data_IF_762191236687
#
_entry.id   IF_762191236687
#
_cell.length_a   1.000
_cell.length_b   1.000
_cell.length_c   1.000
_cell.angle_alpha   90.00
_cell.angle_beta   90.00
_cell.angle_gamma   90.00
#
_symmetry.space_group_name_H-M   'P 1'
#
loop_
_entity.id
_entity.type
_entity.pdbx_description
1 polymer ?
#
# COMPACT_ATOMS: atom_id res chain seq x y z
N UNK A 1 -11.07 16.87 16.80
CA UNK A 1 -11.11 15.50 16.35
C UNK A 1 -9.78 15.14 17.02
N UNK A 2 -9.38 14.23 18.40
CA UNK A 2 -8.52 14.04 19.55
C UNK A 2 -7.91 12.67 18.73
N UNK A 3 -6.35 13.23 18.46
CA UNK A 3 -5.61 11.96 18.09
C UNK A 3 -5.63 10.48 18.57
N UNK A 4 -6.28 9.70 18.16
CA UNK A 4 -6.09 8.39 19.68
C UNK A 4 -4.08 8.46 19.81
N UNK A 5 -3.84 8.77 21.61
CA UNK A 5 -2.45 8.76 21.59
C UNK A 5 -2.29 7.45 22.27
N UNK A 6 -1.36 6.65 21.38
CA UNK A 6 -0.70 5.28 21.71
C UNK A 6 0.34 5.64 22.77
N UNK A 7 0.33 4.68 23.40
CA UNK A 7 1.80 5.34 24.50
C UNK A 7 3.11 5.02 24.06
N UNK A 8 4.38 5.98 23.69
CA UNK A 8 5.31 5.81 23.22
C UNK A 8 6.04 4.82 24.29
N UNK A 9 6.61 3.79 23.60
CA UNK A 9 8.01 3.13 24.52
C UNK A 9 7.39 1.25 24.37
N UNK A 10 8.37 0.87 24.71
CA UNK A 10 8.50 -0.90 25.13
C UNK A 10 8.21 -0.82 26.42
N UNK A 11 6.61 -1.61 27.31
CA UNK A 11 6.21 -1.87 28.23
C UNK A 11 7.19 -2.19 28.97
N UNK A 12 7.80 -2.00 30.03
CA UNK A 12 8.82 -2.43 30.82
C UNK A 12 8.11 -3.99 31.26
N UNK A 13 8.63 -5.12 30.62
CA UNK A 13 9.00 -6.32 32.04
C UNK A 13 7.43 -7.29 31.56
N UNK A 14 7.20 -8.08 31.03
CA UNK A 14 6.82 -9.79 31.33
C UNK A 14 6.76 -10.57 29.95
N UNK A 15 7.93 -11.63 30.02
CA UNK A 15 8.22 -12.17 29.18
C UNK A 15 6.97 -13.09 28.46
N UNK A 16 5.91 -12.79 27.99
CA UNK A 16 4.60 -13.27 27.96
C UNK A 16 5.10 -14.02 26.27
N UNK A 17 6.57 -14.01 25.80
CA UNK A 17 6.46 -14.61 24.68
C UNK A 17 6.74 -15.91 24.59
N UNK A 18 5.73 -16.52 24.31
CA UNK A 18 5.83 -17.77 23.93
C UNK A 18 5.55 -18.39 23.02
N UNK A 19 5.39 -17.53 21.56
CA UNK A 19 5.70 -17.58 20.26
C UNK A 19 6.65 -17.37 19.47
N UNK A 20 7.29 -18.66 18.45
CA UNK A 20 8.33 -18.14 18.14
C UNK A 20 8.57 -17.13 16.73
N UNK A 21 9.14 -16.59 16.53
CA UNK A 21 9.36 -15.01 15.75
C UNK A 21 10.11 -15.20 14.52
N UNK A 22 9.10 -15.40 13.29
CA UNK A 22 10.08 -15.48 11.94
C UNK A 22 10.65 -14.30 11.38
N UNK A 23 11.38 -13.65 11.12
CA UNK A 23 12.47 -12.32 10.65
C UNK A 23 11.94 -12.71 8.92
N UNK A 24 11.03 -11.75 8.46
CA UNK A 24 10.72 -11.78 7.22
C UNK A 24 11.68 -10.92 6.02
N UNK A 25 11.86 -11.08 5.31
CA UNK A 25 12.69 -10.53 4.64
C UNK A 25 11.80 -9.77 3.39
N UNK A 26 11.85 -8.21 3.84
CA UNK A 26 11.43 -7.26 2.76
C UNK A 26 9.71 -7.46 2.45
N UNK A 27 8.75 -8.00 2.98
CA UNK A 27 7.60 -8.42 2.61
C UNK A 27 6.36 -7.16 2.15
N UNK A 28 6.29 -6.30 1.10
CA UNK A 28 5.24 -5.47 0.94
C UNK A 28 4.60 -6.15 1.11
N UNK A 29 3.10 -5.03 1.93
CA UNK A 29 2.10 -5.72 2.34
C UNK A 29 0.79 -4.60 2.05
N UNK A 30 -0.59 -4.36 2.28
CA UNK A 30 -1.35 -2.93 2.35
C UNK A 30 -1.60 -3.27 3.89
N UNK A 31 -1.54 -2.03 4.31
CA UNK A 31 -2.34 -1.87 5.64
C UNK A 31 -3.64 -1.13 5.21
N UNK A 32 -4.73 -1.40 5.24
CA UNK A 32 -6.01 -1.14 4.69
C UNK A 32 -6.57 -0.53 6.60
N UNK A 33 -7.22 1.01 6.65
CA UNK A 33 -7.63 1.15 7.49
C UNK A 33 -8.91 2.23 7.06
N UNK A 34 -9.98 1.69 7.21
CA UNK A 34 -11.48 3.31 7.35
C UNK A 34 -11.46 2.55 5.52
N UNK A 35 -11.52 1.36 4.63
CA UNK A 35 -10.95 1.30 3.09
C UNK A 35 -9.99 2.08 2.46
N UNK A 36 -9.51 2.99 3.29
CA UNK A 36 -7.85 3.80 2.75
C UNK A 36 -6.74 2.61 2.54
N UNK A 37 -6.21 1.96 1.39
CA UNK A 37 -5.10 1.64 1.34
C UNK A 37 -4.01 1.58 1.32
N UNK A 38 -2.72 1.42 2.65
CA UNK A 38 -1.71 2.34 3.02
C UNK A 38 -0.33 1.00 2.46
N UNK A 39 0.64 1.76 2.15
CA UNK A 39 1.94 0.42 1.84
C UNK A 39 2.68 0.23 3.05
N UNK A 40 2.60 -0.96 3.57
CA UNK A 40 3.75 -1.42 4.30
C UNK A 40 4.74 -2.21 4.18
N UNK A 41 5.44 -2.46 4.92
CA UNK A 41 6.35 -3.75 4.91
C UNK A 41 6.83 -4.60 6.11
N UNK A 42 5.94 -5.65 5.73
CA UNK A 42 6.59 -7.08 6.81
C UNK A 42 7.98 -7.10 7.07
N UNK A 43 7.63 -7.05 8.60
CA UNK A 43 9.24 -7.09 9.85
C UNK A 43 9.78 -8.05 10.07
N UNK A 44 8.68 -8.40 11.51
CA UNK A 44 8.45 -9.62 11.89
C UNK A 44 7.12 -10.62 12.19
N UNK A 45 6.76 -11.54 12.31
CA UNK A 45 5.65 -12.11 11.90
C UNK A 45 5.74 -13.56 13.41
N UNK A 46 4.61 -13.33 14.18
CA UNK A 46 4.47 -14.45 14.82
C UNK A 46 3.32 -15.10 14.63
N UNK A 47 2.55 -16.43 15.24
CA UNK A 47 1.28 -16.55 15.18
C UNK A 47 0.16 -15.59 15.62
N UNK A 48 0.83 -14.33 16.16
CA UNK A 48 -0.33 -13.76 17.38
C UNK A 48 -0.09 -12.14 17.22
N UNK A 49 0.86 -12.04 16.48
CA UNK A 49 1.19 -10.73 15.76
C UNK A 49 2.21 -10.29 14.59
N UNK A 50 2.66 -9.04 14.44
CA UNK A 50 3.31 -8.73 13.03
C UNK A 50 3.93 -7.50 13.57
N UNK A 51 4.63 -7.23 13.28
CA UNK A 51 5.83 -5.72 13.16
C UNK A 51 5.99 -5.53 11.54
N UNK A 52 5.18 -4.20 11.34
CA UNK A 52 5.36 -3.75 10.30
C UNK A 52 6.38 -2.41 10.69
N UNK A 53 6.78 -1.70 9.25
CA UNK A 53 7.39 -0.88 9.09
C UNK A 53 6.69 0.47 8.28
N UNK A 54 6.01 1.25 8.65
CA UNK A 54 5.24 2.59 7.80
C UNK A 54 6.19 3.60 7.55
N UNK A 55 5.40 3.93 6.45
CA UNK A 55 6.06 5.51 5.97
C UNK A 55 5.06 6.57 6.20
N UNK A 56 4.32 6.27 7.20
CA UNK A 56 3.49 7.50 7.50
C UNK A 56 2.77 7.34 8.77
N UNK A 57 2.36 8.27 9.12
CA UNK A 57 1.48 8.00 10.56
C UNK A 57 0.80 6.90 10.57
N UNK A 58 0.57 6.40 11.83
CA UNK A 58 -0.71 4.78 12.04
C UNK A 58 -1.83 5.89 12.23
N UNK A 59 -3.13 5.13 10.65
CA UNK A 59 -3.70 5.56 10.67
C UNK A 59 -5.07 5.19 11.56
N UNK A 60 -6.17 6.00 12.05
CA UNK A 60 -7.22 5.52 13.25
C UNK A 60 -8.11 4.50 12.35
N UNK A 61 -8.92 4.14 13.21
CA UNK A 61 -9.72 3.30 13.02
C UNK A 61 -9.51 1.34 13.31
N UNK A 62 -10.62 0.68 12.77
CA UNK A 62 -10.15 -0.56 12.05
C UNK A 62 -8.90 -1.06 11.26
N UNK A 63 -8.27 -1.91 11.10
CA UNK A 63 -7.17 -2.48 10.85
C UNK A 63 -7.13 -3.23 10.35
N UNK A 64 -6.62 -3.87 9.00
CA UNK A 64 -6.73 -5.19 8.44
C UNK A 64 -5.15 -5.09 7.73
N UNK A 65 -4.90 -6.37 7.87
CA UNK A 65 -3.62 -6.45 6.97
C UNK A 65 -3.51 -7.33 5.64
N UNK A 66 -3.21 -7.14 4.55
CA UNK A 66 -3.74 -7.40 3.08
C UNK A 66 -1.87 -8.13 2.75
N UNK A 67 -2.36 -9.17 2.54
CA UNK A 67 -1.15 -9.61 1.89
C UNK A 67 -0.70 -9.75 0.34
N UNK A 68 0.54 -10.26 0.16
CA UNK A 68 0.63 -9.92 -1.65
C UNK A 68 -0.65 -10.83 -2.64
N UNK A 69 -0.23 -12.24 -2.02
CA UNK A 69 -1.28 -13.18 -2.57
C UNK A 69 -2.80 -12.53 -2.05
N UNK A 70 -3.53 -11.80 -1.00
CA UNK A 70 -4.86 -11.12 -0.80
C UNK A 70 -5.43 -12.26 0.50
N UNK A 71 -4.55 -12.95 0.91
CA UNK A 71 -5.54 -12.78 2.03
C UNK A 71 -5.42 -11.47 3.45
N UNK A 72 -6.59 -11.72 3.96
CA UNK A 72 -6.65 -10.63 4.98
C UNK A 72 -6.62 -10.77 6.53
N UNK A 73 -6.14 -10.10 7.22
CA UNK A 73 -6.16 -10.36 8.68
C UNK A 73 -6.63 -9.05 9.14
N UNK A 74 -7.50 -9.18 9.95
CA UNK A 74 -8.07 -8.10 10.97
C UNK A 74 -6.59 -8.20 12.39
N UNK A 75 -6.45 -6.93 12.46
CA UNK A 75 -5.23 -6.53 13.69
C UNK A 75 -5.70 -5.45 14.15
N UNK A 76 -5.03 -5.29 15.53
CA UNK A 76 -5.29 -4.20 16.63
C UNK A 76 -3.91 -3.63 16.59
N UNK A 77 -3.78 -2.63 16.76
CA UNK A 77 -2.24 -1.93 17.21
C UNK A 77 -2.23 -1.83 18.42
N UNK A 78 -0.87 -2.51 19.10
CA UNK A 78 -0.23 -2.65 20.19
C UNK A 78 0.70 -1.64 20.24
N UNK A 79 1.54 -1.07 19.75
CA UNK A 79 2.62 0.29 20.12
C UNK A 79 2.80 0.78 18.69
N UNK A 80 3.16 2.10 18.77
CA UNK A 80 4.07 2.46 17.70
C UNK A 80 5.04 3.14 18.07
N UNK A 81 6.49 3.01 17.37
CA UNK A 81 7.64 3.47 17.60
C UNK A 81 8.63 4.05 16.33
N UNK A 82 8.44 5.34 15.77
CA UNK A 82 9.27 6.29 14.96
C UNK A 82 8.26 5.02 13.57
N UNK A 83 9.19 4.67 12.57
CA UNK A 83 8.61 4.12 11.44
C UNK A 83 7.88 2.78 11.78
N UNK A 84 7.99 2.31 12.64
CA UNK A 84 7.60 1.02 13.05
C UNK A 84 6.56 0.90 14.28
N UNK A 85 5.70 -0.23 13.54
CA UNK A 85 4.36 -0.39 14.64
C UNK A 85 4.10 -2.04 14.90
N UNK A 86 3.98 -2.56 16.11
CA UNK A 86 3.37 -3.58 16.51
C UNK A 86 1.69 -4.12 16.89
N UNK A 87 1.81 -5.24 15.85
CA UNK A 87 0.05 -5.16 15.79
C UNK A 87 -0.06 -6.54 16.51
N UNK A 88 -1.44 -6.58 16.63
CA UNK A 88 -1.73 -8.67 17.55
C UNK A 88 -2.66 -8.79 16.28
N UNK A 89 -3.00 -9.85 15.90
CA UNK A 89 -3.76 -10.65 15.15
C UNK A 89 -4.84 -10.85 16.10
N UNK A 90 -6.25 -10.87 15.11
CA UNK A 90 -7.36 -10.66 16.19
C UNK A 90 -7.67 -12.46 16.54
N UNK A 91 -7.30 -13.62 15.46
CA UNK A 91 -7.24 -14.57 15.95
C UNK A 91 -6.10 -15.26 15.15
N UNK A 92 -5.13 -16.37 16.10
CA UNK A 92 -3.77 -16.47 15.43
C UNK A 92 -3.49 -17.48 14.27
N UNK A 93 -2.52 -16.72 13.30
CA UNK A 93 -2.34 -17.94 12.22
C UNK A 93 -1.37 -18.58 11.99
N UNK A 94 -1.61 -19.15 11.00
CA UNK A 94 -0.33 -20.07 10.50
C UNK A 94 1.08 -19.65 9.79
N UNK A 95 2.15 -19.08 10.54
CA UNK A 95 3.24 -18.85 10.11
C UNK A 95 3.60 -19.19 9.17
N UNK A 96 3.62 -20.73 8.98
CA UNK A 96 4.51 -21.31 8.01
C UNK A 96 3.69 -21.65 6.61
N UNK A 97 2.18 -21.52 7.01
CA UNK A 97 1.77 -21.36 5.36
C UNK A 97 1.93 -19.55 4.67
N UNK A 98 1.42 -19.11 5.99
CA UNK A 98 2.27 -17.58 5.10
C UNK A 98 3.40 -17.33 4.78
N UNK A 99 4.24 -18.08 5.14
CA UNK A 99 5.34 -18.02 4.41
C UNK A 99 5.70 -18.77 3.41
N UNK A 100 5.38 -20.15 3.36
CA UNK A 100 5.59 -20.46 2.03
C UNK A 100 4.70 -20.04 0.64
N UNK A 101 3.59 -19.30 0.71
CA UNK A 101 2.68 -19.35 -0.01
C UNK A 101 3.06 -17.58 -0.38
N UNK A 102 4.03 -16.99 0.16
CA UNK A 102 4.66 -15.78 -0.29
C UNK A 102 5.90 -16.50 -0.99
N UNK A 103 6.45 -17.18 -1.42
CA UNK A 103 7.59 -17.77 -2.15
C UNK A 103 7.24 -18.08 -3.32
N UNK A 104 5.94 -18.28 -3.79
CA UNK A 104 5.64 -18.74 -5.47
C UNK A 104 6.59 -17.06 -6.13
N UNK A 105 7.66 -18.03 -7.11
CA UNK A 105 7.65 -17.12 -7.82
C UNK A 105 6.87 -16.67 -9.45
N UNK A 106 5.86 -17.35 -9.23
CA UNK A 106 4.91 -16.55 -10.02
C UNK A 106 3.75 -15.94 -9.93
N UNK A 107 3.81 -15.73 -8.35
CA UNK A 107 3.22 -14.98 -7.23
C UNK A 107 3.83 -13.05 -7.07
N UNK A 108 4.56 -12.78 -7.69
CA UNK A 108 5.28 -11.42 -7.36
C UNK A 108 4.54 -10.61 -8.10
N UNK A 109 3.37 -10.78 -7.52
CA UNK A 109 2.24 -9.27 -7.80
C UNK A 109 2.94 -7.79 -7.14
N UNK A 110 3.09 -7.67 -7.85
CA UNK A 110 3.51 -6.18 -7.56
C UNK A 110 2.58 -5.08 -6.61
N UNK A 111 2.68 -5.01 -5.49
CA UNK A 111 1.43 -4.17 -4.55
C UNK A 111 0.52 -3.29 -5.33
N UNK A 112 -0.39 -3.08 -5.33
CA UNK A 112 -1.24 -2.35 -6.05
C UNK A 112 -2.00 -1.34 -4.95
N UNK A 113 -2.01 -0.35 -4.68
CA UNK A 113 -3.11 0.72 -4.01
C UNK A 113 -4.47 0.93 -4.43
N UNK A 114 -5.46 0.84 -4.11
CA UNK A 114 -6.48 0.95 -4.34
C UNK A 114 -6.63 3.15 -3.62
N UNK A 115 -7.09 3.82 -5.13
CA UNK A 115 -7.08 5.34 -4.44
C UNK A 115 -7.92 5.84 -5.58
N UNK A 116 -8.91 6.75 -4.99
CA UNK A 116 -10.06 7.04 -6.05
C UNK A 116 -9.36 8.58 -5.92
N UNK A 117 -9.20 9.18 -6.84
CA UNK A 117 -8.83 10.24 -7.05
C UNK A 117 -9.17 11.07 -8.26
N UNK A 118 -9.50 12.20 -8.65
CA UNK A 118 -9.58 12.91 -9.96
C UNK A 118 -8.02 12.96 -10.28
N UNK A 119 -7.78 13.36 -11.63
CA UNK A 119 -6.51 13.24 -12.37
C UNK A 119 -6.52 13.88 -13.69
N UNK A 120 -5.41 14.77 -14.42
CA UNK A 120 -5.67 15.18 -15.52
C UNK A 120 -4.82 13.98 -16.29
N UNK A 121 -5.02 13.50 -17.87
CA UNK A 121 -3.92 13.13 -18.64
C UNK A 121 -3.98 13.85 -19.73
N UNK A 122 -2.77 14.33 -19.93
CA UNK A 122 -2.37 14.93 -21.28
C UNK A 122 -2.19 13.99 -22.61
N UNK A 123 -3.26 13.44 -23.67
CA UNK A 123 -2.41 12.92 -24.86
C UNK A 123 -2.89 14.03 -25.96
N UNK A 124 -2.05 13.35 -26.61
CA UNK A 124 -1.80 14.25 -28.20
C UNK A 124 -1.85 15.60 -27.94
N UNK A 125 -1.38 16.67 -27.28
CA UNK A 125 -1.29 17.49 -27.16
C UNK A 125 -2.67 18.52 -26.21
N UNK A 126 -3.66 17.71 -25.75
CA UNK A 126 -4.84 17.94 -25.18
C UNK A 126 -4.90 17.37 -23.60
N UNK A 127 -5.51 17.74 -22.94
CA UNK A 127 -5.56 17.84 -21.17
C UNK A 127 -7.15 17.12 -21.70
N UNK A 128 -7.28 16.07 -20.45
CA UNK A 128 -9.19 15.30 -20.09
C UNK A 128 -8.63 14.84 -18.73
N UNK A 129 -9.87 15.17 -17.98
CA UNK A 129 -10.23 14.84 -17.12
C UNK A 129 -10.21 12.93 -16.78
N UNK A 130 -10.01 12.27 -15.24
CA UNK A 130 -9.65 11.08 -15.36
C UNK A 130 -10.00 11.09 -13.97
N UNK A 131 -9.99 9.80 -13.94
CA UNK A 131 -10.31 9.00 -12.56
C UNK A 131 -9.02 7.99 -12.34
N UNK A 132 -7.70 8.14 -11.59
CA UNK A 132 -7.08 7.40 -10.79
C UNK A 132 -7.50 6.33 -9.67
N UNK A 133 -7.57 4.95 -10.14
CA UNK A 133 -8.28 3.94 -9.29
C UNK A 133 -7.51 3.06 -8.68
N UNK A 134 -6.11 3.31 -9.09
CA UNK A 134 -5.04 2.31 -8.28
C UNK A 134 -3.82 2.95 -8.73
N UNK A 135 -2.43 2.60 -7.65
CA UNK A 135 -1.08 3.22 -7.51
C UNK A 135 -0.62 2.07 -7.61
N UNK A 136 0.81 1.78 -8.42
CA UNK A 136 1.70 0.77 -8.25
C UNK A 136 3.48 1.50 -8.24
N UNK A 137 4.32 0.86 -7.37
CA UNK A 137 5.25 1.92 -8.12
C UNK A 137 5.67 1.64 -9.65
N UNK A 138 5.33 1.10 -10.61
CA UNK A 138 5.26 1.25 -11.92
C UNK A 138 4.00 1.28 -12.92
N UNK A 139 3.35 1.51 -12.06
CA UNK A 139 1.93 2.01 -13.07
C UNK A 139 1.01 2.60 -12.11
N UNK A 140 -0.25 3.08 -12.97
CA UNK A 140 -1.74 3.20 -12.53
C UNK A 140 -2.79 2.81 -13.18
N UNK A 141 -4.02 2.27 -12.69
CA UNK A 141 -4.77 2.14 -13.71
C UNK A 141 -5.92 3.34 -13.76
N UNK A 142 -6.33 4.22 -14.57
CA UNK A 142 -7.50 4.87 -14.51
C UNK A 142 -8.79 4.66 -15.18
N UNK A 143 -9.72 5.56 -15.09
CA UNK A 143 -10.95 5.74 -15.94
C UNK A 143 -10.69 7.17 -16.83
N UNK A 144 -10.95 6.97 -18.03
CA UNK A 144 -10.88 7.61 -18.94
C UNK A 144 -11.70 7.60 -20.24
N UNK A 145 -13.30 8.65 -20.25
CA UNK A 145 -13.97 8.62 -21.35
C UNK A 145 -13.55 8.77 -22.56
N UNK A 146 -12.37 9.42 -23.06
CA UNK A 146 -11.79 9.63 -24.16
C UNK A 146 -10.56 8.37 -24.56
N UNK A 147 -10.86 7.42 -25.70
CA UNK A 147 -10.40 6.55 -26.09
C UNK A 147 -9.14 6.61 -26.51
N UNK A 148 -7.76 5.82 -25.51
CA UNK A 148 -6.60 5.57 -25.77
C UNK A 148 -6.25 4.32 -26.32
N UNK A 149 -5.11 4.37 -27.03
CA UNK A 149 -4.96 3.39 -27.82
C UNK A 149 -3.34 2.63 -27.14
N UNK A 150 -3.80 1.49 -26.96
CA UNK A 150 -2.71 0.64 -26.14
C UNK A 150 -1.02 1.36 -26.97
N UNK A 151 -0.04 0.94 -26.09
CA UNK A 151 1.87 1.76 -26.56
C UNK A 151 1.48 3.34 -26.51
N UNK A 152 0.32 4.36 -26.44
CA UNK A 152 -0.08 5.58 -26.51
C UNK A 152 0.64 6.24 -25.53
N UNK A 153 1.60 7.54 -25.64
CA UNK A 153 2.60 8.06 -25.04
C UNK A 153 1.47 9.01 -24.56
N UNK A 154 1.39 9.18 -23.03
CA UNK A 154 0.81 9.72 -21.83
C UNK A 154 1.49 10.72 -20.59
N UNK A 155 1.12 11.81 -20.33
CA UNK A 155 1.48 12.76 -19.17
C UNK A 155 -0.14 12.70 -17.96
N UNK A 156 0.39 11.79 -17.19
CA UNK A 156 -0.64 11.66 -15.61
C UNK A 156 -0.04 12.81 -15.18
N UNK A 157 -1.32 13.42 -14.44
CA UNK A 157 -1.28 14.65 -13.48
C UNK A 157 -2.06 14.32 -12.44
N UNK A 158 -1.50 14.25 -11.30
CA UNK A 158 -2.19 13.89 -9.97
C UNK A 158 -1.95 15.25 -9.06
N UNK A 159 -3.04 15.25 -8.39
CA UNK A 159 -2.97 16.45 -7.15
C UNK A 159 -1.26 15.92 -6.04
N UNK A 160 -0.72 16.70 -5.60
CA UNK A 160 0.75 16.22 -4.37
C UNK A 160 1.54 15.19 -5.52
N UNK A 161 1.49 14.74 -6.44
CA UNK A 161 2.37 14.15 -7.20
C UNK A 161 3.36 14.45 -8.66
N UNK A 162 4.86 14.17 -8.89
CA UNK A 162 5.26 14.39 -9.87
C UNK A 162 4.16 14.31 -11.29
N UNK A 163 5.18 15.30 -11.93
CA UNK A 163 4.28 14.85 -13.77
C UNK A 163 5.17 13.74 -14.06
N UNK A 164 4.09 12.64 -14.24
CA UNK A 164 4.32 11.30 -14.58
C UNK A 164 4.29 10.83 -15.87
N UNK A 165 5.28 10.72 -16.63
CA UNK A 165 5.26 10.39 -18.12
C UNK A 165 5.23 8.54 -18.32
N UNK A 166 4.29 8.38 -19.02
CA UNK A 166 3.38 6.74 -18.83
C UNK A 166 3.18 6.29 -20.33
N UNK A 167 3.08 5.02 -20.51
CA UNK A 167 2.48 4.49 -21.68
C UNK A 167 1.13 3.87 -21.20
N UNK A 168 0.36 3.43 -22.61
CA UNK A 168 -0.63 2.91 -22.00
C UNK A 168 -0.71 1.28 -22.20
N UNK A 169 -0.84 0.28 -21.81
CA UNK A 169 -0.25 -1.04 -21.11
C UNK A 169 -1.04 -1.53 -21.81
N UNK A 170 -2.71 -1.29 -21.25
CA UNK A 170 -3.93 -2.13 -21.77
C UNK A 170 -4.75 -0.97 -21.37
N UNK A 171 -6.42 -2.08 -22.69
CA UNK A 171 -7.33 -0.61 -22.77
C UNK A 171 -8.54 -1.90 -22.55
N UNK A 172 -9.06 -1.49 -21.56
CA UNK A 172 -10.53 -1.80 -21.93
C UNK A 172 -11.71 -0.72 -21.69
N UNK A 173 -11.68 -0.08 -22.44
CA UNK A 173 -12.75 1.11 -22.24
C UNK A 173 -14.14 1.24 -21.36
N UNK A 174 -14.21 1.97 -20.44
CA UNK A 174 -13.74 3.33 -20.03
C UNK A 174 -11.79 3.32 -18.92
N UNK A 175 -12.01 1.76 -18.92
CA UNK A 175 -10.48 1.82 -17.91
C UNK A 175 -9.03 1.39 -18.61
N UNK A 176 -8.11 1.88 -18.34
CA UNK A 176 -6.97 1.74 -18.82
C UNK A 176 -5.28 1.54 -18.13
N UNK A 177 -5.04 0.75 -18.18
CA UNK A 177 -3.31 0.61 -18.17
C UNK A 177 -2.41 1.45 -18.11
N UNK A 178 -1.50 2.13 -17.26
CA UNK A 178 -0.80 2.98 -17.50
C UNK A 178 0.92 2.05 -16.87
N UNK A 179 1.92 2.25 -17.87
CA UNK A 179 2.72 1.86 -17.52
C UNK A 179 3.60 2.49 -17.35
N UNK A 180 4.81 3.64 -16.30
CA UNK A 180 5.27 4.58 -15.99
C UNK A 180 6.57 4.09 -16.75
N UNK A 181 7.30 5.62 -17.02
CA UNK A 181 8.90 5.81 -17.93
C UNK A 181 9.80 5.75 -16.52
N UNK A 182 9.37 5.87 -15.28
CA UNK A 182 10.03 5.83 -14.34
C UNK A 182 9.31 5.40 -13.14
N UNK A 183 9.88 4.33 -12.64
CA UNK A 183 9.11 3.56 -11.28
C UNK A 183 9.41 4.50 -9.91
N UNK A 184 8.66 4.25 -9.08
CA UNK A 184 8.77 4.87 -7.54
C UNK A 184 9.40 3.70 -6.88
N UNK A 185 10.52 4.49 -5.61
CA UNK A 185 11.04 3.89 -5.09
C UNK A 185 9.60 3.42 -4.28
N UNK A 186 10.23 2.34 -3.00
CA UNK A 186 8.69 2.11 -2.05
C UNK A 186 8.33 3.29 -1.09
N UNK A 187 9.14 4.00 -0.86
CA UNK A 187 9.23 4.89 0.40
C UNK A 187 8.14 6.14 -0.57
N UNK A 188 8.57 6.38 -1.83
CA UNK A 188 7.90 7.51 -2.79
C UNK A 188 6.79 7.00 -2.74
N UNK A 189 6.37 6.07 -3.33
CA UNK A 189 5.08 5.04 -3.53
C UNK A 189 4.14 5.44 -2.75
N UNK A 190 4.67 4.89 -1.06
CA UNK A 190 4.19 5.01 0.20
C UNK A 190 3.81 6.28 0.30
N UNK A 191 4.44 7.37 0.41
CA UNK A 191 4.19 8.70 0.70
C UNK A 191 3.36 9.41 -0.25
N UNK A 192 2.89 8.91 -1.49
CA UNK A 192 2.26 9.61 -2.70
C UNK A 192 1.22 8.86 -2.01
N UNK A 193 0.98 7.77 -1.55
CA UNK A 193 -0.65 6.88 -1.46
C UNK A 193 -0.85 7.52 0.07
N UNK A 194 -0.11 7.44 0.90
CA UNK A 194 -0.75 8.37 1.63
C UNK A 194 -1.28 9.77 1.89
N UNK A 195 -0.63 10.16 1.33
CA UNK A 195 -1.22 11.93 0.93
C UNK A 195 -2.20 11.82 0.55
N UNK A 196 -2.12 10.99 -0.95
CA UNK A 196 -3.67 10.86 -2.29
C UNK A 196 -4.60 10.44 -1.17
N UNK A 197 -4.16 9.74 0.22
CA UNK A 197 -5.47 9.14 1.36
C UNK A 197 -5.58 10.30 2.06
N UNK A 198 -5.62 11.33 2.24
CA UNK A 198 -5.26 12.35 3.43
C UNK A 198 -4.12 12.07 4.79
N UNK A 199 -3.29 11.51 4.72
CA UNK A 199 -2.59 11.09 5.95
C UNK A 199 -1.32 12.09 5.32
N UNK A 200 -0.97 12.86 6.63
CA UNK A 200 0.69 13.20 6.60
C UNK A 200 1.73 12.26 6.11
N UNK A 201 3.00 12.63 5.60
CA UNK A 201 3.80 12.19 6.07
C UNK A 201 4.50 12.12 7.23
N UNK A 202 5.02 11.07 7.81
CA UNK A 202 5.68 10.89 8.88
C UNK A 202 7.01 11.22 8.93
#
# INVERSE_FOLDING_TARGET
>A
MEAAYLPTGPAPGADARGAERYTVLLRTAKLIADGAEYLCVLRDLSATGVKLRLFHRLPAGDMELELTDGQRFVIEPMWCDGDHAGFRFARPVDVRALLENGNDPYNRRKVRLNVAKQAEINVRGNQFPVRLTNLSAHGAGIICDVPLMQYEQVRLEVDTMPLLYAKVCWCRAPRYGLVFDFGFRLEQLAGHVAALQGLAAG
#
